data_IF_571914115403
#
_entry.id   IF_571914115403
#
_cell.length_a   1.000
_cell.length_b   1.000
_cell.length_c   1.000
_cell.angle_alpha   90.00
_cell.angle_beta   90.00
_cell.angle_gamma   90.00
#
_symmetry.space_group_name_H-M   'P 1'
#
loop_
_entity.id
_entity.type
_entity.pdbx_description
1 polymer ?
#
# COMPACT_ATOMS: atom_id res chain seq x y z
N UNK A 1 -11.11 -13.21 31.08
CA UNK A 1 -10.09 -13.84 31.80
C UNK A 1 -11.33 -13.87 33.39
N UNK A 2 -11.23 -15.24 33.85
CA UNK A 2 -11.07 -15.09 35.45
C UNK A 2 -10.14 -15.33 36.09
N UNK A 3 -9.33 -14.47 37.16
CA UNK A 3 -8.55 -15.21 37.85
C UNK A 3 -8.82 -15.94 38.99
N UNK A 4 -8.14 -17.08 39.43
CA UNK A 4 -8.30 -17.70 40.76
C UNK A 4 -8.76 -17.35 41.59
N UNK A 5 -9.25 -15.90 41.84
CA UNK A 5 -9.67 -15.19 42.75
C UNK A 5 -10.94 -14.25 42.94
N UNK A 6 -11.55 -14.96 41.52
CA UNK A 6 -13.06 -14.13 41.07
C UNK A 6 -13.27 -13.01 40.46
N UNK A 7 -11.78 -11.91 40.56
CA UNK A 7 -12.01 -10.58 40.25
C UNK A 7 -12.14 -10.34 38.75
N UNK A 8 -13.31 -10.10 38.10
CA UNK A 8 -13.14 -9.49 37.04
C UNK A 8 -11.91 -8.91 36.14
N UNK A 9 -11.27 -9.36 35.33
CA UNK A 9 -10.10 -8.02 34.58
C UNK A 9 -10.81 -7.60 33.46
N UNK A 10 -10.61 -6.11 33.58
CA UNK A 10 -10.71 -5.85 31.80
C UNK A 10 -9.62 -5.43 31.09
N UNK A 11 -9.55 -6.06 29.85
CA UNK A 11 -8.48 -5.21 28.98
C UNK A 11 -9.25 -4.08 28.14
N UNK A 12 -7.99 -3.12 28.83
CA UNK A 12 -8.60 -1.81 28.05
C UNK A 12 -7.82 -1.35 27.51
N UNK A 13 -7.97 -1.06 26.16
CA UNK A 13 -7.19 -0.07 25.00
C UNK A 13 -6.75 0.80 25.24
N UNK A 14 -6.20 1.78 25.30
CA UNK A 14 -5.64 3.07 25.35
C UNK A 14 -5.28 4.30 24.55
N UNK A 15 -5.90 4.99 23.58
CA UNK A 15 -5.28 5.89 22.60
C UNK A 15 -4.90 7.39 23.16
N UNK A 16 -3.78 7.69 23.17
CA UNK A 16 -3.35 9.43 23.53
C UNK A 16 -2.88 9.85 22.27
N UNK A 17 -3.11 10.93 22.07
CA UNK A 17 -2.68 12.42 20.64
C UNK A 17 -2.34 13.61 21.66
N UNK A 18 -1.16 13.79 20.99
CA UNK A 18 -0.39 15.11 22.04
C UNK A 18 -1.59 16.24 21.35
N UNK A 19 -1.82 17.25 22.44
CA UNK A 19 -2.76 17.95 22.47
C UNK A 19 -2.60 19.44 21.21
N UNK A 20 -1.14 19.32 21.15
CA UNK A 20 -0.81 20.54 20.11
C UNK A 20 -1.61 20.53 19.02
N UNK A 21 -1.57 18.92 18.52
CA UNK A 21 -2.29 17.80 17.68
C UNK A 21 -3.51 18.23 17.43
N UNK A 22 -4.67 18.26 18.35
CA UNK A 22 -6.00 18.10 18.37
C UNK A 22 -6.33 19.53 18.62
N UNK A 23 -5.16 20.19 19.19
CA UNK A 23 -5.65 22.54 19.10
C UNK A 23 -5.51 22.56 17.51
N UNK A 24 -4.60 21.95 16.96
CA UNK A 24 -4.73 22.33 15.40
C UNK A 24 -5.64 21.64 14.59
N UNK A 25 -6.58 20.51 14.41
CA UNK A 25 -7.60 20.17 14.03
C UNK A 25 -8.68 21.17 14.61
N UNK A 26 -8.77 21.25 15.90
CA UNK A 26 -10.00 22.49 16.15
C UNK A 26 -9.56 23.56 16.02
N UNK A 27 -8.78 24.48 15.50
CA UNK A 27 -8.40 25.90 14.96
C UNK A 27 -8.95 25.48 13.83
N UNK A 28 -8.27 24.39 12.94
CA UNK A 28 -8.80 24.16 11.76
C UNK A 28 -10.20 24.50 11.23
N UNK A 29 -11.19 23.44 12.36
CA UNK A 29 -12.61 23.24 11.85
C UNK A 29 -13.21 24.69 12.49
N UNK A 30 -12.89 25.05 13.64
CA UNK A 30 -13.11 26.61 13.84
C UNK A 30 -12.69 27.93 12.42
N UNK A 31 -11.68 27.60 11.86
CA UNK A 31 -11.40 28.43 10.89
C UNK A 31 -12.64 28.10 9.51
N UNK A 32 -12.58 27.37 9.51
CA UNK A 32 -13.87 27.16 8.49
C UNK A 32 -15.33 27.17 8.84
N UNK A 33 -15.60 27.37 10.08
CA UNK A 33 -17.24 27.54 10.73
C UNK A 33 -17.83 26.05 10.96
N UNK A 34 -16.85 25.01 11.07
CA UNK A 34 -17.61 23.73 11.52
C UNK A 34 -17.41 23.49 13.06
N UNK A 35 -18.61 22.80 13.50
CA UNK A 35 -18.91 22.42 14.49
C UNK A 35 -18.25 20.96 15.16
N UNK A 36 -16.87 21.23 15.31
CA UNK A 36 -16.31 19.77 16.12
C UNK A 36 -17.01 19.11 16.98
N UNK A 37 -17.31 18.16 16.47
CA UNK A 37 -18.54 17.03 17.36
C UNK A 37 -17.26 16.11 18.11
N UNK A 38 -16.18 15.18 17.27
CA UNK A 38 -15.84 14.29 17.74
C UNK A 38 -14.44 14.16 17.02
N UNK A 39 -13.03 13.69 17.50
CA UNK A 39 -11.90 13.31 16.99
C UNK A 39 -11.74 12.45 17.43
N UNK A 40 -11.39 11.46 16.39
CA UNK A 40 -10.80 10.22 16.28
C UNK A 40 -9.82 9.45 15.50
N UNK A 41 -9.39 8.36 15.55
CA UNK A 41 -8.29 8.01 14.87
C UNK A 41 -8.33 7.20 14.14
N UNK A 42 -7.69 6.69 12.96
CA UNK A 42 -7.84 6.37 11.07
C UNK A 42 -8.21 4.83 12.12
N UNK A 43 -7.87 4.09 13.06
CA UNK A 43 -7.56 2.46 13.13
C UNK A 43 -9.50 2.42 13.47
N UNK A 44 -9.74 2.79 14.30
CA UNK A 44 -11.23 3.13 15.00
C UNK A 44 -12.35 3.21 14.01
N UNK A 45 -11.44 4.37 13.08
CA UNK A 45 -12.87 5.01 12.22
C UNK A 45 -12.66 3.79 11.08
N UNK A 46 -12.01 3.11 10.67
CA UNK A 46 -12.43 2.13 9.47
C UNK A 46 -13.01 0.46 10.50
N UNK A 47 -12.63 1.04 11.50
CA UNK A 47 -13.30 -0.62 12.53
C UNK A 47 -14.37 -0.42 12.65
N UNK A 48 -14.99 0.62 13.10
CA UNK A 48 -16.08 1.32 12.67
C UNK A 48 -17.16 1.14 11.67
N UNK A 49 -16.11 1.32 10.52
CA UNK A 49 -16.84 1.16 8.65
C UNK A 49 -16.87 0.19 9.06
N UNK A 50 -16.12 -0.81 9.28
CA UNK A 50 -16.10 -2.58 8.80
C UNK A 50 -16.76 -3.37 9.65
N UNK A 51 -17.10 -2.77 10.95
CA UNK A 51 -17.18 -3.98 12.16
C UNK A 51 -18.47 -4.75 12.08
N UNK A 52 -19.34 -4.61 11.42
CA UNK A 52 -20.57 -5.92 11.04
C UNK A 52 -19.62 -7.07 10.79
N UNK A 53 -18.22 -6.54 9.88
CA UNK A 53 -17.96 -8.03 8.56
C UNK A 53 -17.11 -8.23 10.03
N UNK A 54 -16.64 -8.08 10.88
CA UNK A 54 -15.76 -8.70 11.80
C UNK A 54 -16.20 -9.36 13.17
N UNK A 55 -17.61 -9.54 13.30
CA UNK A 55 -18.27 -9.71 14.12
C UNK A 55 -17.84 -10.85 14.41
N UNK A 56 -17.19 -11.98 14.18
CA UNK A 56 -16.52 -13.62 14.59
C UNK A 56 -14.99 -13.54 13.86
N UNK A 57 -14.51 -14.21 14.77
CA UNK A 57 -12.64 -14.89 14.14
C UNK A 57 -12.14 -13.74 14.54
N UNK A 58 -10.84 -14.10 14.09
CA UNK A 58 -9.54 -12.79 13.95
C UNK A 58 -9.22 -12.69 12.34
N UNK A 59 -9.91 -10.83 12.63
CA UNK A 59 -9.38 -10.43 11.53
C UNK A 59 -8.10 -9.36 11.27
N UNK A 60 -7.66 -9.14 10.38
CA UNK A 60 -6.47 -8.01 10.35
C UNK A 60 -6.72 -7.22 9.18
N UNK A 61 -6.94 -6.36 9.23
CA UNK A 61 -7.23 -5.20 8.58
C UNK A 61 -5.55 -4.11 8.17
N UNK A 62 -5.07 -4.19 7.29
CA UNK A 62 -4.22 -3.44 6.71
C UNK A 62 -4.43 -2.19 5.58
N UNK A 63 -4.38 -1.07 6.28
CA UNK A 63 -4.56 -0.15 5.54
C UNK A 63 -3.16 0.05 5.35
N UNK A 64 -2.62 0.93 4.09
CA UNK A 64 -1.61 1.36 3.50
C UNK A 64 -1.87 2.56 2.62
N UNK A 65 -1.22 3.48 3.55
CA UNK A 65 -1.32 5.14 3.07
C UNK A 65 -0.07 5.56 2.45
N UNK A 66 0.10 6.97 2.30
CA UNK A 66 1.47 7.41 1.38
C UNK A 66 2.44 7.05 2.14
N UNK A 67 2.80 7.56 3.12
CA UNK A 67 3.89 7.12 3.96
C UNK A 67 4.43 5.91 4.97
N UNK A 68 2.87 5.33 5.56
CA UNK A 68 3.28 4.47 6.37
C UNK A 68 2.01 3.33 6.25
N UNK A 69 1.57 2.26 6.92
CA UNK A 69 0.94 1.74 7.10
C UNK A 69 0.67 1.59 8.49
N UNK A 70 -0.90 0.80 8.42
CA UNK A 70 -1.68 0.35 10.09
C UNK A 70 -2.52 -0.69 10.13
N UNK A 71 -1.97 -1.50 11.03
CA UNK A 71 -2.24 -3.09 11.24
C UNK A 71 -3.44 -3.19 12.34
N UNK A 72 -4.54 -3.47 11.49
CA UNK A 72 -5.50 -3.32 12.96
C UNK A 72 -5.71 -4.86 13.15
N UNK A 73 -5.74 -5.46 13.90
CA UNK A 73 -5.92 -7.15 14.52
C UNK A 73 -7.62 -6.93 15.33
N UNK A 74 -8.59 -7.37 14.61
CA UNK A 74 -9.99 -7.93 15.90
C UNK A 74 -9.85 -9.15 16.08
N UNK A 75 -10.61 -9.36 17.29
CA UNK A 75 -10.84 -10.69 17.48
C UNK A 75 -12.78 -10.79 18.52
N UNK A 76 -13.24 -11.53 17.33
CA UNK A 76 -14.76 -11.28 17.65
C UNK A 76 -15.35 -9.78 17.98
N UNK A 77 -15.60 -9.09 17.24
CA UNK A 77 -16.04 -7.83 16.76
C UNK A 77 -15.10 -6.73 17.65
N UNK A 78 -13.94 -7.31 18.61
CA UNK A 78 -13.17 -6.00 19.56
C UNK A 78 -11.97 -6.22 19.08
N UNK A 79 -11.47 -4.98 18.69
CA UNK A 79 -9.76 -4.66 18.59
C UNK A 79 -9.09 -5.23 19.58
N UNK A 80 -7.51 -5.88 19.23
CA UNK A 80 -6.90 -6.66 20.29
C UNK A 80 -5.54 -6.16 20.06
N UNK A 81 -5.30 -5.61 18.88
CA UNK A 81 -4.16 -5.24 18.55
C UNK A 81 -3.87 -3.90 17.27
N UNK A 82 -3.27 -2.86 17.64
CA UNK A 82 -3.07 -1.88 16.09
C UNK A 82 -1.44 -1.89 16.32
N UNK A 83 -0.93 -1.73 15.30
CA UNK A 83 0.77 -1.11 14.83
C UNK A 83 0.56 -0.67 13.73
N UNK A 84 1.51 0.64 13.52
CA UNK A 84 2.03 0.96 12.34
C UNK A 84 2.84 0.41 11.99
N UNK A 85 2.80 0.72 10.96
CA UNK A 85 3.93 0.11 9.86
C UNK A 85 4.76 1.26 9.38
N UNK A 86 5.91 1.18 9.08
CA UNK A 86 7.22 2.68 8.60
C UNK A 86 7.12 2.60 6.98
N UNK A 87 6.70 1.25 6.25
CA UNK A 87 6.60 1.78 5.23
C UNK A 87 4.88 2.13 4.30
N UNK A 88 4.54 2.77 3.55
CA UNK A 88 3.41 3.07 2.75
C UNK A 88 3.84 2.97 0.86
N UNK A 89 2.86 3.48 0.31
CA UNK A 89 2.75 3.42 -1.13
C UNK A 89 4.01 4.31 -1.59
N UNK A 90 4.30 5.43 -1.16
CA UNK A 90 5.49 6.51 -1.02
C UNK A 90 7.02 5.54 -2.09
N UNK A 91 7.26 4.97 -1.25
CA UNK A 91 8.60 4.31 -1.78
C UNK A 91 8.31 3.16 -3.42
N UNK A 92 6.86 3.21 -3.24
CA UNK A 92 6.68 2.22 -4.35
C UNK A 92 6.66 3.33 -5.70
N UNK A 93 5.57 4.59 -4.96
CA UNK A 93 4.97 5.68 -5.85
C UNK A 93 6.61 6.39 -6.57
N UNK A 94 7.80 6.52 -5.66
CA UNK A 94 8.96 7.19 -6.20
C UNK A 94 9.64 6.55 -6.88
N UNK A 95 10.05 5.09 -6.77
CA UNK A 95 9.99 4.30 -7.92
C UNK A 95 9.94 4.62 -9.53
N UNK A 96 8.66 4.93 -9.96
CA UNK A 96 7.85 5.44 -10.91
C UNK A 96 7.91 6.82 -11.26
N UNK A 97 8.51 7.45 -10.16
CA UNK A 97 8.13 9.10 -10.46
C UNK A 97 9.73 9.43 -10.66
N UNK A 98 10.72 8.48 -10.51
CA UNK A 98 12.26 8.66 -10.76
C UNK A 98 12.72 7.70 -12.39
N UNK A 99 11.95 6.98 -12.82
CA UNK A 99 11.85 6.57 -13.68
C UNK A 99 11.80 7.35 -15.22
N UNK A 100 12.16 7.11 -16.36
CA UNK A 100 11.79 7.89 -17.45
C UNK A 100 11.11 6.61 -18.58
N UNK A 101 11.05 5.32 -18.45
CA UNK A 101 10.50 4.17 -18.71
C UNK A 101 9.40 4.75 -20.01
N UNK A 102 8.00 5.60 -18.95
CA UNK A 102 7.49 6.09 -20.03
C UNK A 102 7.37 7.15 -21.37
N UNK A 103 9.03 7.71 -21.14
CA UNK A 103 9.21 8.87 -22.12
C UNK A 103 9.31 10.35 -21.59
N UNK A 104 8.80 10.19 -20.38
CA UNK A 104 8.88 11.28 -19.17
C UNK A 104 8.85 10.89 -18.11
N UNK A 105 8.98 12.01 -16.70
CA UNK A 105 8.90 11.62 -15.17
C UNK A 105 7.54 11.98 -15.01
N UNK A 106 6.57 10.85 -14.49
CA UNK A 106 5.17 11.07 -13.98
C UNK A 106 5.19 11.39 -12.88
N UNK A 107 4.18 12.16 -12.90
CA UNK A 107 3.86 13.30 -11.34
C UNK A 107 3.41 12.22 -10.34
N UNK A 108 3.25 12.77 -8.99
CA UNK A 108 2.38 11.39 -8.46
C UNK A 108 1.19 10.84 -8.70
N UNK A 109 0.47 11.38 -9.10
CA UNK A 109 -0.76 11.27 -9.33
C UNK A 109 -1.05 9.92 -10.72
N UNK A 110 0.06 10.01 -12.03
CA UNK A 110 0.20 9.38 -12.90
C UNK A 110 0.88 7.95 -12.48
N UNK A 111 1.67 7.96 -11.27
CA UNK A 111 2.43 7.18 -11.15
C UNK A 111 1.02 6.31 -10.72
N UNK A 112 0.68 6.99 -9.47
CA UNK A 112 -0.46 5.90 -8.85
C UNK A 112 -1.41 5.05 -10.11
N UNK A 113 -1.76 6.17 -10.79
CA UNK A 113 -2.86 5.48 -11.51
C UNK A 113 -1.99 4.55 -13.00
N UNK A 114 -0.87 4.50 -12.78
CA UNK A 114 0.19 3.63 -13.61
C UNK A 114 0.10 2.11 -13.06
N UNK A 115 0.21 2.25 -11.40
CA UNK A 115 0.58 0.95 -10.71
C UNK A 115 -0.95 0.05 -10.46
N UNK A 116 -2.06 1.01 -10.49
CA UNK A 116 -3.03 0.56 -10.06
C UNK A 116 -3.71 0.09 -12.15
N UNK A 117 -2.95 0.08 -12.79
CA UNK A 117 -3.57 -0.28 -14.35
C UNK A 117 -2.32 -1.16 -15.13
N UNK A 118 -1.35 -1.40 -14.13
CA UNK A 118 -0.40 -2.04 -15.14
C UNK A 118 0.36 -3.34 -14.20
N UNK A 119 0.71 -4.12 -14.66
CA UNK A 119 1.18 -5.20 -13.44
C UNK A 119 2.42 -5.11 -14.00
N UNK A 120 3.48 -4.34 -12.74
CA UNK A 120 5.11 -4.16 -12.77
C UNK A 120 5.85 -5.27 -12.04
N UNK A 121 4.61 -6.26 -11.90
CA UNK A 121 5.57 -7.31 -10.65
C UNK A 121 6.64 -8.36 -11.74
N UNK A 122 7.68 -8.63 -11.38
CA UNK A 122 8.47 -9.17 -12.20
C UNK A 122 8.40 -10.54 -12.22
N UNK A 123 8.56 -11.44 -12.98
CA UNK A 123 8.42 -12.80 -12.78
C UNK A 123 9.87 -13.70 -12.76
N UNK A 124 9.58 -14.60 -11.85
CA UNK A 124 10.84 -15.36 -11.52
C UNK A 124 11.88 -15.13 -13.22
N UNK A 125 11.13 -15.84 -14.36
CA UNK A 125 11.54 -15.88 -15.27
C UNK A 125 12.76 -14.40 -15.89
N UNK A 126 12.34 -13.37 -15.39
CA UNK A 126 12.63 -12.32 -16.04
C UNK A 126 13.78 -11.81 -15.13
N UNK A 127 13.96 -12.09 -13.80
CA UNK A 127 14.80 -11.71 -13.21
C UNK A 127 16.13 -12.82 -13.70
N UNK A 128 16.22 -13.96 -14.36
CA UNK A 128 17.52 -14.41 -14.68
C UNK A 128 17.44 -14.12 -16.07
N UNK A 129 16.62 -13.71 -16.89
CA UNK A 129 17.14 -12.89 -17.69
C UNK A 129 18.19 -11.03 -17.97
N UNK A 130 18.06 -10.55 -16.84
CA UNK A 130 18.45 -8.89 -16.39
C UNK A 130 19.62 -8.85 -16.93
N UNK A 131 20.49 -10.25 -16.45
CA UNK A 131 21.94 -9.86 -16.62
C UNK A 131 22.34 -10.21 -18.12
N UNK A 132 21.47 -10.85 -18.31
CA UNK A 132 21.74 -11.34 -19.89
C UNK A 132 21.49 -10.40 -21.29
N UNK A 133 20.33 -9.28 -20.65
CA UNK A 133 19.92 -8.39 -21.15
C UNK A 133 20.76 -6.79 -21.02
N UNK A 134 21.47 -7.08 -19.70
CA UNK A 134 22.44 -5.92 -19.50
C UNK A 134 23.55 -6.40 -20.30
N UNK A 135 24.19 -7.39 -20.66
CA UNK A 135 24.81 -7.61 -21.16
C UNK A 135 24.55 -7.54 -23.31
N UNK A 136 23.31 -7.82 -23.39
CA UNK A 136 22.70 -7.51 -24.62
C UNK A 136 22.97 -5.61 -25.19
N UNK A 137 22.37 -5.15 -24.25
CA UNK A 137 22.73 -3.67 -24.41
C UNK A 137 23.99 -3.23 -24.24
N UNK A 138 25.11 -3.84 -23.47
CA UNK A 138 26.05 -3.26 -23.68
C UNK A 138 26.99 -3.80 -24.76
N UNK A 139 26.64 -4.56 -25.35
CA UNK A 139 27.00 -5.06 -27.22
C UNK A 139 26.52 -3.99 -27.64
N UNK A 140 25.15 -4.07 -28.01
CA UNK A 140 24.87 -3.03 -28.60
C UNK A 140 24.92 -1.72 -28.58
N UNK A 141 25.25 -1.02 -27.79
CA UNK A 141 25.67 0.53 -27.28
C UNK A 141 27.17 0.71 -27.74
N UNK A 142 28.24 -0.41 -27.83
CA UNK A 142 29.60 -0.34 -28.27
C UNK A 142 29.15 -1.00 -29.69
N UNK A 143 28.39 -1.51 -29.97
CA UNK A 143 28.21 -1.42 -31.80
C UNK A 143 27.97 0.06 -32.04
N UNK A 144 26.87 0.40 -31.43
CA UNK A 144 26.60 2.06 -32.62
C UNK A 144 27.38 3.27 -32.02
N UNK A 145 28.38 2.96 -31.11
CA UNK A 145 29.13 3.79 -30.84
C UNK A 145 30.35 3.75 -31.60
N UNK A 146 30.89 2.34 -31.92
CA UNK A 146 32.01 2.06 -33.26
C UNK A 146 31.17 2.43 -34.70
N UNK A 147 30.28 2.35 -34.82
CA UNK A 147 29.52 2.60 -36.32
C UNK A 147 29.16 4.03 -36.45
N UNK A 148 29.43 4.82 -35.50
CA UNK A 148 29.60 6.42 -35.50
C UNK A 148 30.86 6.82 -35.77
N UNK A 149 31.73 6.07 -34.93
CA UNK A 149 33.07 6.24 -35.26
C UNK A 149 33.71 5.88 -36.92
N UNK A 150 33.36 4.86 -37.40
CA UNK A 150 33.54 4.44 -38.59
C UNK A 150 33.38 5.43 -39.17
N UNK A 151 32.16 5.62 -39.56
CA UNK A 151 30.91 6.61 -40.29
C UNK A 151 32.04 7.91 -40.46
N UNK A 152 32.38 8.24 -38.95
CA UNK A 152 33.29 9.53 -39.11
C UNK A 152 34.62 9.78 -40.02
N UNK A 153 35.50 8.56 -39.65
CA UNK A 153 36.52 8.18 -40.50
C UNK A 153 36.68 8.24 -41.88
N UNK A 154 35.23 7.10 -41.92
CA UNK A 154 35.42 6.58 -43.69
C UNK A 154 33.83 7.49 -44.64
N UNK A 155 33.26 7.80 -44.11
CA UNK A 155 31.95 8.50 -44.27
C UNK A 155 30.92 7.61 -44.62
N UNK A 156 31.07 6.37 -44.17
CA UNK A 156 29.70 5.51 -44.83
C UNK A 156 28.87 5.46 -43.31
N UNK A 157 27.73 5.76 -43.77
CA UNK A 157 26.27 6.27 -42.80
C UNK A 157 25.34 5.07 -42.31
N UNK A 158 26.03 3.81 -42.97
CA UNK A 158 24.64 2.66 -43.62
C UNK A 158 24.47 2.03 -42.44
N UNK A 159 25.41 1.87 -41.35
CA UNK A 159 25.29 1.00 -40.10
C UNK A 159 24.74 2.20 -38.82
N UNK A 160 24.87 3.24 -39.27
CA UNK A 160 24.49 4.18 -37.82
C UNK A 160 23.18 4.10 -37.79
N UNK A 161 22.12 4.03 -38.58
CA UNK A 161 20.58 4.08 -37.95
C UNK A 161 20.15 3.11 -37.39
N UNK A 162 20.49 1.36 -37.66
CA UNK A 162 20.13 0.07 -37.81
C UNK A 162 20.68 0.23 -36.13
N UNK A 163 21.91 0.14 -36.07
CA UNK A 163 23.07 0.12 -34.64
C UNK A 163 22.01 1.02 -33.45
N UNK A 164 22.01 2.05 -34.00
CA UNK A 164 21.27 3.42 -32.91
C UNK A 164 19.65 2.68 -32.23
N UNK A 165 18.85 2.47 -33.66
CA UNK A 165 17.70 1.90 -33.24
C UNK A 165 17.53 0.76 -32.63
N UNK A 166 18.52 -0.50 -32.64
CA UNK A 166 18.78 -1.38 -31.62
C UNK A 166 19.01 -1.35 -30.81
N UNK A 167 20.14 -0.51 -30.14
CA UNK A 167 20.59 -0.12 -29.23
C UNK A 167 19.80 0.61 -27.61
N UNK A 168 18.69 1.70 -29.00
CA UNK A 168 17.65 2.36 -28.08
C UNK A 168 16.95 1.48 -27.74
N UNK A 169 16.03 0.08 -28.87
CA UNK A 169 15.02 -0.31 -28.30
C UNK A 169 15.22 -1.67 -27.33
N UNK A 170 16.61 -1.80 -27.27
CA UNK A 170 17.18 -2.68 -26.30
C UNK A 170 17.14 -1.90 -24.63
N UNK A 171 17.89 -1.10 -24.99
CA UNK A 171 18.15 -0.15 -23.53
C UNK A 171 16.43 0.41 -22.99
N UNK A 172 15.37 0.22 -23.67
CA UNK A 172 14.14 0.78 -23.65
C UNK A 172 13.62 -0.36 -22.78
N UNK A 173 13.76 -1.41 -23.01
CA UNK A 173 13.51 -2.91 -22.47
C UNK A 173 13.89 -2.90 -21.26
N UNK A 174 15.51 -2.85 -21.15
CA UNK A 174 16.16 -2.95 -20.10
C UNK A 174 15.78 -2.15 -18.73
N UNK A 175 14.96 -1.22 -19.26
CA UNK A 175 14.50 -0.01 -18.22
C UNK A 175 13.44 -0.72 -18.04
N UNK A 176 12.77 -0.72 -18.77
CA UNK A 176 11.10 -1.81 -17.76
C UNK A 176 11.55 -2.66 -17.53
N UNK A 177 12.44 -3.56 -17.37
CA UNK A 177 13.00 -4.92 -16.49
C UNK A 177 13.70 -4.24 -15.19
N UNK A 178 14.20 -3.00 -15.37
CA UNK A 178 14.77 -2.84 -14.16
C UNK A 178 13.81 -2.23 -12.83
N UNK A 179 12.95 -1.14 -13.99
CA UNK A 179 11.78 -0.83 -12.94
C UNK A 179 10.56 -1.71 -12.43
N UNK A 180 10.45 -3.10 -12.81
CA UNK A 180 9.50 -3.88 -12.55
C UNK A 180 10.63 -4.90 -11.74
N UNK A 181 11.80 -4.68 -11.24
CA UNK A 181 12.01 -5.28 -10.16
C UNK A 181 12.29 -5.00 -9.35
N UNK A 182 12.52 -3.37 -9.41
CA UNK A 182 12.68 -2.31 -8.06
C UNK A 182 11.24 -2.11 -7.37
N UNK A 183 10.39 -2.32 -8.45
CA UNK A 183 8.65 -2.02 -7.56
C UNK A 183 8.60 -3.46 -7.27
N UNK A 184 9.03 -4.66 -7.79
CA UNK A 184 8.59 -5.76 -6.77
C UNK A 184 9.11 -6.35 -5.79
N UNK A 185 10.88 -5.62 -5.76
CA UNK A 185 11.62 -5.75 -4.29
C UNK A 185 10.82 -4.87 -2.91
N UNK A 186 10.30 -3.29 -3.39
CA UNK A 186 9.71 -3.08 -3.08
C UNK A 186 8.27 -3.14 -2.23
N UNK A 187 7.59 -3.49 -3.22
CA UNK A 187 6.48 -4.51 -2.93
C UNK A 187 6.87 -5.86 -1.29
N UNK A 188 7.70 -6.38 -1.54
CA UNK A 188 8.44 -7.45 -1.26
C UNK A 188 8.86 -6.84 0.88
N UNK A 189 8.99 -5.49 0.29
CA UNK A 189 9.59 -4.90 1.64
C UNK A 189 8.53 -4.34 2.47
N UNK A 190 7.51 -4.09 2.08
CA UNK A 190 6.14 -3.74 2.47
C UNK A 190 5.33 -4.87 3.26
N UNK A 191 5.34 -6.00 1.98
CA UNK A 191 4.89 -7.76 2.26
C UNK A 191 5.61 -7.92 3.47
N UNK A 192 6.90 -8.04 3.66
CA UNK A 192 7.57 -8.37 4.99
C UNK A 192 7.37 -7.85 6.02
N UNK A 193 6.92 -6.56 5.86
CA UNK A 193 6.64 -5.81 7.70
C UNK A 193 5.14 -6.26 7.89
N UNK A 194 4.56 -6.48 6.85
CA UNK A 194 3.03 -7.24 7.40
C UNK A 194 3.13 -8.21 7.77
N UNK A 195 3.98 -9.11 6.94
CA UNK A 195 4.28 -10.56 7.90
C UNK A 195 5.01 -10.56 8.82
N UNK A 196 5.73 -9.86 8.98
CA UNK A 196 6.52 -9.91 10.41
C UNK A 196 5.43 -9.44 12.05
N UNK A 197 4.33 -8.68 11.48
CA UNK A 197 2.81 -8.50 12.41
C UNK A 197 2.19 -9.47 12.97
N UNK A 198 2.23 -10.26 11.50
CA UNK A 198 1.49 -11.32 11.50
C UNK A 198 2.18 -12.34 12.44
N UNK A 199 3.04 -13.05 12.19
CA UNK A 199 3.81 -13.86 13.04
C UNK A 199 4.24 -13.19 14.29
N UNK A 200 4.32 -11.90 14.73
CA UNK A 200 4.74 -11.72 16.16
C UNK A 200 3.04 -11.77 16.71
N UNK A 201 1.75 -11.41 16.50
CA UNK A 201 0.36 -11.53 16.96
C UNK A 201 0.54 -13.13 17.15
N UNK A 202 0.49 -13.95 16.32
CA UNK A 202 0.24 -15.68 16.26
C UNK A 202 0.87 -16.20 17.38
N UNK A 203 2.25 -15.88 17.30
CA UNK A 203 3.51 -16.64 18.46
C UNK A 203 2.71 -15.83 19.94
N UNK A 204 1.99 -15.10 20.07
CA UNK A 204 1.15 -14.18 21.67
C UNK A 204 0.21 -14.84 21.43
N UNK A 205 -0.57 -15.67 20.37
CA UNK A 205 -2.26 -15.56 20.33
C UNK A 205 -2.33 -16.91 19.55
N UNK A 206 -1.71 -17.89 20.34
CA UNK A 206 -1.61 -19.90 19.69
C UNK A 206 -2.87 -20.23 19.44
N UNK A 207 -4.20 -20.08 20.16
CA UNK A 207 -5.16 -20.93 20.32
C UNK A 207 -6.08 -19.42 19.33
N UNK A 208 -6.09 -18.86 18.67
CA UNK A 208 -6.68 -17.37 18.00
C UNK A 208 -5.23 -16.69 16.93
N UNK A 209 -5.18 -17.37 16.01
CA UNK A 209 -4.99 -17.19 14.77
C UNK A 209 -5.21 -16.67 14.06
N UNK A 210 -4.94 -15.23 13.24
CA UNK A 210 -5.78 -14.68 11.98
C UNK A 210 -6.59 -15.05 11.15
N UNK A 211 -7.65 -15.33 11.04
CA UNK A 211 -8.23 -15.88 9.81
C UNK A 211 -8.51 -15.39 8.45
N UNK A 212 -9.22 -14.23 8.77
CA UNK A 212 -8.72 -12.88 7.74
C UNK A 212 -7.86 -12.09 7.35
N UNK A 213 -7.50 -11.64 6.03
CA UNK A 213 -6.76 -10.16 5.58
C UNK A 213 -7.33 -9.62 4.59
N UNK A 214 -7.73 -7.91 4.82
CA UNK A 214 -8.67 -7.07 4.54
C UNK A 214 -7.09 -6.24 4.28
N UNK A 215 -6.75 -6.12 3.11
CA UNK A 215 -6.51 -4.52 2.89
C UNK A 215 -7.22 -3.62 1.80
N UNK A 216 -6.40 -2.64 2.19
CA UNK A 216 -7.05 -0.90 1.97
C UNK A 216 -6.20 0.59 1.87
N UNK A 217 -6.59 1.26 1.49
CA UNK A 217 -5.68 2.30 1.25
C UNK A 217 -5.17 1.93 -0.25
N UNK A 218 -3.94 3.33 -0.34
CA UNK A 218 -3.17 3.83 -2.00
C UNK A 218 -2.88 2.16 -2.94
N UNK A 219 -1.75 1.61 -1.95
CA UNK A 219 -1.27 0.44 -2.14
C UNK A 219 -2.00 -0.53 -2.12
N UNK A 220 -3.56 -0.52 -1.85
CA UNK A 220 -4.27 -2.04 -1.77
C UNK A 220 -4.65 -2.36 -2.99
N UNK A 221 -4.83 -1.39 -4.18
CA UNK A 221 -5.22 -1.41 -5.42
C UNK A 221 -4.41 -1.58 -6.25
N UNK A 222 -3.03 -1.38 -5.84
CA UNK A 222 -1.69 -1.39 -6.71
C UNK A 222 -1.70 -3.09 -7.41
N UNK A 223 -1.86 -3.00 -9.09
CA UNK A 223 -1.44 -4.32 -9.95
C UNK A 223 -1.11 -5.40 -8.99
N UNK A 224 -0.98 -6.69 -9.19
CA UNK A 224 0.18 -7.81 -8.33
C UNK A 224 0.14 -7.62 -6.72
N UNK A 225 -0.11 -6.47 -6.06
CA UNK A 225 0.16 -6.82 -4.72
C UNK A 225 -0.48 -7.39 -3.71
N UNK A 226 -1.86 -7.33 -4.03
CA UNK A 226 -2.42 -8.72 -3.15
C UNK A 226 -2.32 -9.88 -3.51
N UNK A 227 -2.02 -10.14 -4.56
CA UNK A 227 -1.51 -11.15 -5.25
C UNK A 227 0.04 -12.12 -4.75
N UNK A 228 1.06 -10.95 -4.39
CA UNK A 228 2.28 -11.19 -4.26
C UNK A 228 2.25 -11.97 -2.02
N UNK A 229 1.34 -10.46 -1.67
CA UNK A 229 1.03 -10.78 -0.63
C UNK A 229 0.65 -12.12 -0.36
N UNK A 230 -0.73 -12.36 -1.21
CA UNK A 230 -1.44 -13.92 -0.52
C UNK A 230 -0.40 -15.02 -0.74
N UNK A 231 0.38 -14.98 -1.87
CA UNK A 231 1.36 -15.98 -2.32
C UNK A 231 2.27 -16.21 -0.77
N UNK A 232 2.73 -14.87 -0.19
CA UNK A 232 3.72 -14.69 0.49
C UNK A 232 2.98 -15.86 1.90
N UNK A 233 1.69 -15.23 2.53
CA UNK A 233 1.03 -15.74 2.93
C UNK A 233 0.64 -17.07 3.39
N UNK A 234 0.57 -17.89 2.22
CA UNK A 234 -0.23 -19.01 1.63
C UNK A 234 -1.87 -18.86 1.80
N UNK A 235 -2.37 -17.88 1.84
CA UNK A 235 -3.29 -17.54 1.70
C UNK A 235 -4.31 -16.64 1.04
N UNK A 236 -6.04 -16.40 1.34
CA UNK A 236 -6.47 -15.48 0.74
C UNK A 236 -6.03 -13.78 1.11
N UNK A 237 -5.88 -13.05 0.53
CA UNK A 237 -5.88 -11.58 0.79
C UNK A 237 -7.24 -10.62 0.10
N UNK A 238 -8.14 -9.99 0.97
CA UNK A 238 -9.61 -9.35 0.15
C UNK A 238 -8.45 -7.88 0.19
N UNK A 239 -9.11 -7.59 -1.28
CA UNK A 239 -8.91 -5.89 -1.08
C UNK A 239 -10.35 -5.20 -1.01
N UNK A 240 -10.87 -4.46 0.03
CA UNK A 240 -11.26 -3.31 0.43
C UNK A 240 -12.05 -3.22 -1.48
N UNK A 241 -13.17 -3.31 -2.06
CA UNK A 241 -13.84 -2.56 -3.26
C UNK A 241 -15.01 -2.27 -2.86
N UNK A 242 -15.96 -2.54 -1.39
CA UNK A 242 -16.93 -2.04 -1.58
C UNK A 242 -17.69 -2.13 -0.17
N UNK A 243 -18.15 -2.13 0.37
CA UNK A 243 -19.12 -1.90 1.65
C UNK A 243 -20.15 -3.26 2.00
N UNK A 244 -20.31 -4.02 0.93
CA UNK A 244 -20.68 -5.40 1.39
C UNK A 244 -20.58 -5.98 2.56
N UNK A 245 -21.52 -6.67 3.38
CA UNK A 245 -21.72 -7.10 4.83
C UNK A 245 -21.12 -6.12 5.68
N UNK A 246 -21.35 -4.90 5.50
CA UNK A 246 -21.50 -3.36 6.47
C UNK A 246 -23.21 -3.16 6.93
N UNK A 247 -23.83 -2.05 7.46
CA UNK A 247 -25.00 -1.73 7.76
C UNK A 247 -24.91 -0.07 6.91
N UNK A 248 -23.43 0.39 6.02
CA UNK A 248 -23.54 1.13 5.05
C UNK A 248 -24.19 0.94 3.85
N UNK A 249 -25.31 1.98 3.31
CA UNK A 249 -25.42 1.79 1.84
C UNK A 249 -25.05 2.79 1.01
N UNK A 250 -23.89 2.20 0.15
CA UNK A 250 -23.40 2.91 -1.17
C UNK A 250 -24.45 3.36 -1.81
N UNK A 251 -24.21 4.65 -2.19
CA UNK A 251 -25.40 5.22 -2.92
C UNK A 251 -25.17 6.22 -4.15
N UNK A 252 -23.69 6.21 -4.30
CA UNK A 252 -23.70 6.72 -5.35
C UNK A 252 -21.67 5.93 -5.60
N UNK A 253 -22.08 5.26 -7.29
CA UNK A 253 -20.51 5.10 -7.70
C UNK A 253 -19.68 6.34 -8.28
N UNK A 254 -19.02 7.15 -7.52
CA UNK A 254 -17.86 8.08 -7.97
C UNK A 254 -16.82 7.06 -8.67
N UNK A 255 -16.67 7.11 -10.12
CA UNK A 255 -15.86 7.25 -10.85
C UNK A 255 -14.26 7.20 -10.62
N UNK A 256 -13.35 6.49 -10.46
CA UNK A 256 -12.36 7.12 -10.16
C UNK A 256 -11.64 7.25 -9.02
N UNK A 257 -12.73 6.79 -8.14
CA UNK A 257 -12.24 7.00 -6.41
C UNK A 257 -12.47 5.59 -5.88
N UNK A 258 -11.01 5.15 -5.26
CA UNK A 258 -11.02 4.13 -4.23
C UNK A 258 -12.06 4.16 -3.11
N UNK A 259 -12.83 3.29 -2.86
CA UNK A 259 -13.26 3.08 -1.33
C UNK A 259 -12.08 2.76 -0.21
N UNK A 260 -10.77 2.64 -0.35
CA UNK A 260 -9.56 2.59 0.46
C UNK A 260 -9.03 4.08 1.03
N UNK A 261 -9.31 4.43 -0.20
CA UNK A 261 -8.83 6.20 0.15
C UNK A 261 -9.90 7.06 1.18
N UNK A 262 -11.17 6.34 1.45
CA UNK A 262 -12.17 7.17 1.89
C UNK A 262 -12.72 6.23 3.34
N UNK A 263 -12.15 5.25 3.85
CA UNK A 263 -13.28 4.28 4.22
C UNK A 263 -12.98 5.15 5.91
N UNK A 264 -11.93 5.70 5.78
CA UNK A 264 -11.59 5.84 7.14
C UNK A 264 -12.12 7.46 7.78
N UNK A 265 -12.68 7.95 7.28
CA UNK A 265 -13.44 9.33 6.71
C UNK A 265 -15.03 9.06 6.96
N UNK A 266 -15.44 7.71 6.03
CA UNK A 266 -16.88 6.53 6.06
C UNK A 266 -16.98 6.61 7.62
N UNK A 267 -15.91 6.03 7.74
CA UNK A 267 -16.03 5.38 9.65
C UNK A 267 -16.47 6.62 10.77
N UNK A 268 -15.54 7.84 10.47
CA UNK A 268 -15.43 8.72 11.25
C UNK A 268 -16.84 9.52 11.40
N UNK A 269 -17.46 9.10 10.53
CA UNK A 269 -19.51 9.89 10.75
C UNK A 269 -20.31 8.80 11.14
N UNK A 270 -19.51 7.92 12.00
CA UNK A 270 -20.33 6.78 12.54
C UNK A 270 -19.63 6.71 14.12
N UNK A 271 -18.28 7.43 14.48
CA UNK A 271 -18.05 7.45 15.60
C UNK A 271 -19.06 8.46 16.88
N UNK A 272 -19.51 9.49 16.27
CA UNK A 272 -20.14 10.44 17.28
C UNK A 272 -21.61 9.71 17.31
N UNK A 273 -22.18 8.84 17.28
CA UNK A 273 -23.29 8.00 17.88
C UNK A 273 -23.10 7.06 18.71
N UNK A 274 -23.06 7.65 20.08
CA UNK A 274 -23.30 6.73 21.53
C UNK A 274 -21.32 6.92 22.04
N UNK A 275 -20.71 7.57 21.52
CA UNK A 275 -19.40 7.69 22.76
C UNK A 275 -18.94 9.30 23.11
N UNK A 276 -19.81 9.29 24.25
CA UNK A 276 -19.01 10.30 24.86
C UNK A 276 -17.37 10.28 25.44
N UNK A 277 -16.52 11.18 25.61
CA UNK A 277 -15.36 11.05 25.75
C UNK A 277 -15.85 11.58 27.36
N UNK A 278 -14.87 10.49 28.43
CA UNK A 278 -15.25 11.21 29.52
C UNK A 278 -13.90 12.30 29.59
N UNK A 279 -14.61 13.91 29.31
CA UNK A 279 -13.91 14.80 29.55
C UNK A 279 -13.04 14.73 31.05
N UNK A 280 -12.10 14.07 31.30
CA UNK A 280 -10.89 14.49 32.35
C UNK A 280 -11.09 15.94 32.38
N UNK A 281 -11.46 16.88 33.67
CA UNK A 281 -11.42 18.23 34.25
C UNK A 281 -10.10 17.74 34.98
#
# INVERSE_FOLDING_TARGET
MQDDAGTKQYRIMVMAAPEDVLRGYSALANSLGLELSSIDYTGNCIFQALRTRFQKGVNLIVKIDERSSLLTVTNNGVITMQRPGIYGADQIVDIMMETDVYGELLSYTDAVKTLRRNNLVMRPEEESLLAEKEAEVAKLEQAAAKAQSDAATTGDTSMIASTTVAAKQAGANLKMLRLRRDVTISYQQLIGSIVRVIDYYNSKNRDAAIDNIIITGIAADFWGFSGLLAQELGREVEVLKDLAGTNITQGLHLQGVSLGDYIAAIGATLTGVGFQPAILE
#
